data_IF_909995025985
#
_entry.id   IF_909995025985
#
_cell.length_a   1.000
_cell.length_b   1.000
_cell.length_c   1.000
_cell.angle_alpha   90.00
_cell.angle_beta   90.00
_cell.angle_gamma   90.00
#
_symmetry.space_group_name_H-M   'P 1'
#
loop_
_entity.id
_entity.type
_entity.pdbx_description
1 polymer ?
#
# COMPACT_ATOMS: atom_id res chain seq x y z
N UNK A 1 -7.95 -23.00 8.39
CA UNK A 1 -6.66 -22.38 8.86
C UNK A 1 -7.07 -20.55 9.66
N UNK A 2 -6.33 -20.36 10.53
CA UNK A 2 -6.65 -18.66 10.55
C UNK A 2 -5.87 -18.12 10.53
N UNK A 3 -5.91 -16.48 9.68
CA UNK A 3 -4.69 -16.57 9.16
C UNK A 3 -4.94 -15.02 9.40
N UNK A 4 -3.43 -14.37 9.64
CA UNK A 4 -3.63 -13.13 10.12
C UNK A 4 -2.41 -12.36 8.61
N UNK A 5 -3.48 -11.44 8.43
CA UNK A 5 -2.68 -10.08 7.42
C UNK A 5 -1.97 -9.35 7.88
N UNK A 6 -1.09 -9.33 7.82
CA UNK A 6 -0.17 -8.06 8.69
C UNK A 6 0.21 -7.12 7.73
N UNK A 7 -0.22 -5.61 7.46
CA UNK A 7 0.04 -4.64 7.07
C UNK A 7 0.48 -3.26 7.95
N UNK A 8 1.99 -3.10 7.68
CA UNK A 8 2.71 -1.61 8.30
C UNK A 8 1.46 -0.63 7.97
N UNK A 9 0.81 -0.33 7.13
CA UNK A 9 0.33 0.65 7.16
C UNK A 9 -1.52 0.74 7.53
N UNK A 10 -2.15 2.31 8.16
CA UNK A 10 -3.20 1.95 8.45
C UNK A 10 -4.52 1.38 7.41
N UNK A 11 -5.13 0.61 8.34
CA UNK A 11 -6.27 0.56 7.25
C UNK A 11 -7.60 0.27 7.62
N UNK A 12 -8.42 0.84 7.12
CA UNK A 12 -8.50 0.97 5.49
C UNK A 12 -8.36 1.50 4.25
N UNK A 13 -7.21 2.71 5.11
CA UNK A 13 -7.10 3.74 3.98
C UNK A 13 -6.33 3.26 2.74
N UNK A 14 -6.65 4.42 1.34
CA UNK A 14 -6.55 4.04 0.28
C UNK A 14 -5.32 3.78 0.26
N UNK A 15 -4.90 2.86 -0.59
CA UNK A 15 -3.18 2.50 -1.33
C UNK A 15 -3.14 0.90 -1.58
N UNK A 16 -2.18 0.84 -3.05
CA UNK A 16 -2.11 -0.48 -3.56
C UNK A 16 -1.92 -1.17 -2.59
N UNK A 17 -0.78 -1.37 -1.33
CA UNK A 17 -0.99 -2.34 -0.36
C UNK A 17 -2.05 -3.17 0.05
N UNK A 18 -2.87 -1.83 0.76
CA UNK A 18 -4.27 -2.41 1.52
C UNK A 18 -5.24 -2.53 0.41
N UNK A 19 -4.95 -2.43 -0.65
CA UNK A 19 -6.02 -2.54 -1.58
C UNK A 19 -5.93 -4.06 -1.73
N UNK A 20 -4.79 -4.72 -2.01
CA UNK A 20 -3.95 -6.29 -1.88
C UNK A 20 -4.78 -7.09 -0.68
N UNK A 21 -4.23 -6.69 0.22
CA UNK A 21 -4.56 -6.75 1.39
C UNK A 21 -6.10 -6.94 1.44
N UNK A 22 -6.56 -6.09 1.50
CA UNK A 22 -8.41 -6.21 1.63
C UNK A 22 -8.80 -7.74 0.03
N UNK A 23 -8.49 -7.90 -0.95
CA UNK A 23 -8.24 -8.49 -1.97
C UNK A 23 -8.05 -10.16 -1.21
N UNK A 24 -6.79 -10.18 -0.81
CA UNK A 24 -6.59 -11.27 0.21
C UNK A 24 -7.78 -11.95 0.78
N UNK A 25 -8.00 -10.63 1.72
CA UNK A 25 -9.04 -11.03 2.75
C UNK A 25 -10.65 -11.64 2.43
N UNK A 26 -11.01 -10.80 1.73
CA UNK A 26 -12.33 -11.10 1.15
C UNK A 26 -12.29 -12.56 0.13
N UNK A 27 -10.77 -12.72 -0.42
CA UNK A 27 -10.92 -13.66 -1.12
C UNK A 27 -10.56 -15.43 -0.44
N UNK A 28 -9.45 -15.34 0.66
CA UNK A 28 -9.44 -16.09 1.61
C UNK A 28 -10.74 -16.72 2.52
N UNK A 29 -11.28 -15.52 2.88
CA UNK A 29 -12.71 -15.84 3.49
C UNK A 29 -13.45 -16.39 2.70
N UNK A 30 -13.78 -16.26 1.45
CA UNK A 30 -14.81 -16.81 0.55
C UNK A 30 -14.05 -18.61 0.43
N UNK A 31 -13.49 -18.83 0.64
CA UNK A 31 -12.27 -19.99 0.89
C UNK A 31 -12.43 -20.95 2.08
N UNK A 32 -13.38 -20.35 2.64
CA UNK A 32 -13.66 -21.02 4.27
C UNK A 32 -12.80 -20.25 5.26
N UNK A 33 -11.58 -19.81 5.35
CA UNK A 33 -10.57 -19.38 6.55
C UNK A 33 -11.12 -18.50 7.07
N UNK A 34 -10.58 -18.21 8.51
CA UNK A 34 -10.79 -17.27 9.77
C UNK A 34 -9.86 -16.48 9.43
N UNK A 35 -10.24 -15.40 8.88
CA UNK A 35 -8.95 -14.31 8.40
C UNK A 35 -9.21 -12.89 9.56
N UNK A 36 -7.89 -12.28 10.16
CA UNK A 36 -8.07 -11.44 10.24
C UNK A 36 -6.51 -10.06 9.95
N UNK A 37 -7.34 -8.93 9.85
CA UNK A 37 -6.58 -8.01 9.06
C UNK A 37 -5.64 -7.11 10.49
N UNK A 38 -4.49 -7.41 10.70
CA UNK A 38 -3.52 -6.79 11.71
C UNK A 38 -3.18 -5.65 11.11
N UNK A 39 -2.77 -4.20 11.48
CA UNK A 39 -2.45 -2.73 11.12
C UNK A 39 -2.17 -2.37 12.22
N UNK A 40 -1.63 -1.15 11.76
CA UNK A 40 -1.56 0.18 13.11
C UNK A 40 -2.80 0.84 13.31
N UNK A 41 -3.14 1.59 14.52
CA UNK A 41 -4.26 2.02 14.71
C UNK A 41 -3.78 3.73 14.03
N UNK A 42 -4.34 4.68 14.07
CA UNK A 42 -4.75 6.18 13.76
C UNK A 42 -5.43 6.72 14.26
N UNK A 43 -4.74 8.07 15.51
CA UNK A 43 -6.20 8.74 15.88
C UNK A 43 -7.16 7.81 16.75
N UNK A 44 -8.67 8.29 16.94
CA UNK A 44 -9.22 7.47 18.20
C UNK A 44 -9.93 5.86 17.72
N UNK A 45 -9.59 5.27 16.05
CA UNK A 45 -9.62 3.99 16.19
C UNK A 45 -9.81 3.61 17.29
N UNK A 46 -10.81 2.58 17.33
CA UNK A 46 -11.30 1.19 18.04
C UNK A 46 -9.92 0.02 18.16
N UNK A 47 -9.43 -0.38 19.27
CA UNK A 47 -7.98 -1.35 19.17
C UNK A 47 -8.38 -2.70 18.28
N UNK A 48 -10.10 -2.75 18.13
CA UNK A 48 -10.50 -3.83 16.90
C UNK A 48 -11.77 -3.68 16.74
N UNK A 49 -12.00 -3.63 15.78
CA UNK A 49 -13.42 -3.62 15.00
C UNK A 49 -13.86 -4.67 13.71
N UNK A 50 -14.18 -5.62 14.10
CA UNK A 50 -14.72 -6.81 13.71
C UNK A 50 -13.35 -7.52 13.66
N UNK A 51 -13.04 -7.84 12.08
CA UNK A 51 -11.95 -8.96 11.93
C UNK A 51 -10.94 -8.11 11.49
N UNK A 52 -10.69 -6.42 12.08
CA UNK A 52 -9.26 -6.12 11.83
C UNK A 52 -8.89 -5.14 13.26
N UNK A 53 -7.38 -6.05 13.79
CA UNK A 53 -6.76 -6.02 14.73
C UNK A 53 -5.88 -4.64 14.53
N UNK A 54 -6.26 -3.66 15.59
CA UNK A 54 -5.26 -2.45 15.36
C UNK A 54 -4.39 -1.91 16.80
N UNK A 55 -2.75 -2.49 16.27
CA UNK A 55 -2.26 -2.41 17.80
C UNK A 55 -1.49 -0.90 17.18
N UNK A 56 -1.15 -0.64 19.01
CA UNK A 56 -0.49 0.90 19.32
C UNK A 56 -1.18 1.86 18.65
N UNK A 57 -0.39 2.94 18.91
CA UNK A 57 -0.85 4.40 18.49
C UNK A 57 -0.16 4.62 17.37
N UNK A 58 -0.70 5.13 16.09
CA UNK A 58 0.53 5.62 15.26
C UNK A 58 0.44 6.66 14.93
N UNK A 59 1.44 7.49 15.01
CA UNK A 59 2.02 8.88 14.17
C UNK A 59 2.40 8.45 12.88
N UNK A 60 2.04 9.70 11.74
CA UNK A 60 2.34 9.39 10.37
C UNK A 60 3.63 9.95 10.43
N UNK A 61 4.35 9.16 9.68
CA UNK A 61 5.90 9.52 9.19
C UNK A 61 6.13 9.55 7.86
N UNK A 62 6.33 9.98 6.74
CA UNK A 62 6.86 10.26 5.46
C UNK A 62 7.67 8.87 5.33
N UNK A 63 7.77 7.99 4.22
CA UNK A 63 8.36 7.01 4.65
C UNK A 63 8.39 6.71 2.97
N UNK A 64 9.90 7.23 2.02
CA UNK A 64 9.92 6.50 0.79
C UNK A 64 9.02 7.16 -0.06
N UNK A 65 8.10 8.33 0.03
CA UNK A 65 6.98 8.41 -0.67
C UNK A 65 5.58 7.88 -0.12
N UNK A 66 5.46 6.99 1.09
CA UNK A 66 4.47 6.95 1.35
C UNK A 66 4.35 7.32 2.57
N UNK A 67 3.04 7.35 3.44
CA UNK A 67 2.99 7.74 4.74
C UNK A 67 3.17 6.37 5.68
N UNK A 68 4.39 6.20 6.29
CA UNK A 68 4.30 4.92 7.02
C UNK A 68 3.94 5.04 8.99
N UNK A 69 3.51 4.36 9.35
CA UNK A 69 3.13 4.73 10.73
C UNK A 69 3.82 4.31 11.71
N UNK A 70 4.94 4.98 12.98
CA UNK A 70 5.15 4.51 13.45
C UNK A 70 4.37 5.14 14.84
N UNK A 71 4.71 3.33 15.64
CA UNK A 71 4.03 3.19 17.01
C UNK A 71 5.32 3.35 17.72
N UNK A 72 5.20 4.25 18.48
CA UNK A 72 5.83 4.38 19.99
C UNK A 72 4.92 4.30 21.31
N UNK A 73 5.24 3.20 21.66
CA UNK A 73 4.48 3.12 23.15
C UNK A 73 5.17 1.99 24.12
N UNK A 74 5.37 2.52 25.07
CA UNK A 74 5.89 1.03 26.54
C UNK A 74 5.11 -0.20 26.33
N UNK A 75 4.14 0.20 25.75
CA UNK A 75 2.95 -1.76 26.02
C UNK A 75 3.11 -2.02 24.97
N UNK A 76 3.52 -1.63 23.84
CA UNK A 76 3.49 -2.24 22.15
C UNK A 76 3.96 -3.35 21.76
N UNK A 77 4.94 -4.04 22.56
CA UNK A 77 5.40 -5.28 22.50
C UNK A 77 4.47 -6.27 23.68
N UNK A 78 3.59 -5.90 24.25
CA UNK A 78 3.35 -6.59 25.35
C UNK A 78 1.67 -6.65 24.59
N UNK A 79 1.36 -5.84 23.82
CA UNK A 79 0.07 -5.49 23.14
C UNK A 79 0.24 -6.82 21.73
N UNK A 80 1.52 -6.88 21.14
CA UNK A 80 1.73 -7.74 19.96
C UNK A 80 1.38 -9.37 20.79
N UNK A 81 2.29 -9.33 21.69
CA UNK A 81 2.64 -10.68 22.26
C UNK A 81 0.94 -11.24 23.41
N UNK A 82 -0.08 -10.26 23.60
CA UNK A 82 -1.23 -10.79 24.31
C UNK A 82 -2.15 -11.15 23.09
N UNK A 83 -2.13 -10.30 21.89
CA UNK A 83 -2.58 -10.51 20.45
C UNK A 83 -2.40 -11.85 19.72
N UNK A 84 -0.86 -11.99 19.99
CA UNK A 84 -0.34 -13.69 19.50
C UNK A 84 -0.82 -15.15 20.10
N UNK A 85 -0.95 -15.06 21.29
CA UNK A 85 -1.14 -15.70 22.28
C UNK A 85 -3.22 -15.83 22.15
N UNK A 86 -3.37 -14.77 22.06
CA UNK A 86 -5.06 -14.75 22.09
C UNK A 86 -5.89 -15.48 20.27
N UNK A 87 -4.96 -14.97 19.41
CA UNK A 87 -5.75 -14.93 18.17
C UNK A 87 -5.12 -16.44 17.37
N UNK A 88 -3.71 -17.09 18.24
CA UNK A 88 -3.37 -18.20 18.20
C UNK A 88 -3.36 -19.02 16.49
N UNK A 89 -2.75 -17.74 15.28
CA UNK A 89 -2.35 -17.86 13.97
C UNK A 89 -1.80 -19.05 13.79
N UNK A 90 -2.28 -19.72 12.63
CA UNK A 90 -1.71 -20.82 11.94
C UNK A 90 -0.67 -20.39 10.85
N UNK A 91 -0.99 -18.96 10.74
CA UNK A 91 -0.37 -18.39 9.51
C UNK A 91 -0.33 -16.99 9.23
N UNK A 92 1.19 -16.32 9.26
CA UNK A 92 1.16 -14.91 9.29
C UNK A 92 1.40 -14.57 7.85
N UNK A 93 0.53 -13.97 7.19
CA UNK A 93 0.93 -13.09 6.32
C UNK A 93 1.34 -11.55 6.08
N UNK A 94 2.91 -11.40 5.77
CA UNK A 94 3.17 -10.18 5.80
C UNK A 94 3.59 -9.17 4.68
N UNK A 95 2.65 -7.82 4.60
CA UNK A 95 2.98 -7.10 3.59
C UNK A 95 3.91 -6.19 3.85
N UNK A 96 4.98 -6.04 3.40
CA UNK A 96 6.54 -5.17 4.05
C UNK A 96 6.98 -5.47 4.71
N UNK A 97 7.39 -6.46 5.45
CA UNK A 97 7.63 -7.22 6.85
C UNK A 97 8.75 -6.25 7.31
N UNK A 98 9.83 -4.91 6.95
CA UNK A 98 10.53 -4.41 6.91
C UNK A 98 10.27 -3.40 7.16
N UNK A 99 9.30 -2.81 7.04
CA UNK A 99 8.94 -1.20 7.14
C UNK A 99 8.87 -1.65 8.94
N UNK A 100 9.79 -0.59 9.18
CA UNK A 100 9.94 -0.60 11.34
C UNK A 100 8.43 -0.77 11.41
N UNK A 101 8.51 -1.13 12.89
CA UNK A 101 7.50 -1.21 14.25
C UNK A 101 7.23 -2.03 14.15
N UNK A 102 5.66 -2.75 13.63
CA UNK A 102 4.36 -3.47 13.90
C UNK A 102 5.26 -4.71 13.28
N UNK A 103 5.85 -5.01 11.98
CA UNK A 103 5.71 -5.56 11.12
C UNK A 103 6.78 -6.68 11.57
N UNK A 104 7.90 -6.17 11.85
CA UNK A 104 9.12 -6.45 12.63
C UNK A 104 8.82 -7.22 14.11
N UNK A 105 8.18 -6.68 14.92
CA UNK A 105 8.05 -7.10 16.14
C UNK A 105 7.11 -8.45 16.08
N UNK A 106 5.81 -8.16 15.34
CA UNK A 106 4.99 -9.29 15.16
C UNK A 106 5.91 -10.56 14.78
N UNK A 107 6.76 -10.23 13.63
CA UNK A 107 7.37 -11.35 13.06
C UNK A 107 8.30 -11.78 13.96
N UNK A 108 9.45 -11.21 14.96
CA UNK A 108 10.12 -11.96 15.99
C UNK A 108 9.51 -12.41 16.79
N UNK A 109 8.29 -12.30 17.28
CA UNK A 109 7.78 -12.68 18.48
C UNK A 109 6.72 -13.99 18.06
N UNK A 110 6.38 -14.21 16.33
CA UNK A 110 5.53 -15.27 15.88
C UNK A 110 6.07 -16.51 16.64
N UNK A 111 5.11 -17.78 16.56
CA UNK A 111 5.29 -18.69 16.39
C UNK A 111 4.60 -19.79 15.42
N UNK A 112 3.99 -18.74 14.18
CA UNK A 112 3.27 -19.80 13.23
C UNK A 112 4.11 -19.23 11.93
N UNK A 113 3.38 -19.94 11.05
CA UNK A 113 3.92 -19.70 9.43
C UNK A 113 4.10 -18.58 9.26
N UNK A 114 5.24 -18.06 8.69
CA UNK A 114 5.23 -16.47 8.49
C UNK A 114 5.63 -16.80 7.36
N UNK A 115 4.89 -15.61 6.11
CA UNK A 115 5.27 -15.48 4.86
C UNK A 115 4.96 -13.97 4.61
N UNK A 116 6.02 -13.81 3.68
CA UNK A 116 5.83 -12.35 3.39
C UNK A 116 5.75 -11.69 1.54
N UNK A 117 4.86 -10.77 1.66
CA UNK A 117 4.83 -9.89 0.50
C UNK A 117 5.47 -8.48 0.36
N UNK A 118 6.47 -8.54 -1.09
CA UNK A 118 7.48 -7.04 -0.79
C UNK A 118 6.31 -6.43 -2.36
N UNK A 119 6.10 -5.40 -1.97
CA UNK A 119 5.23 -4.32 -2.76
C UNK A 119 6.70 -3.50 -3.65
N UNK A 120 7.60 -3.14 -2.69
CA UNK A 120 8.41 -1.49 -3.15
C UNK A 120 9.42 -2.02 -4.18
N UNK A 121 9.71 -1.16 -5.06
CA UNK A 121 10.07 -0.82 -6.26
C UNK A 121 10.97 0.92 -6.18
N UNK A 122 12.26 0.34 -6.35
CA UNK A 122 12.87 1.93 -6.25
C UNK A 122 14.43 1.12 -6.64
N UNK A 123 15.03 2.38 -7.10
CA UNK A 123 16.43 2.49 -6.70
C UNK A 123 16.97 1.90 -5.21
N UNK A 124 18.45 2.72 -4.95
CA UNK A 124 19.03 2.43 -3.89
C UNK A 124 18.23 3.22 -2.83
N UNK A 125 18.47 2.32 -1.51
CA UNK A 125 17.52 3.02 -0.61
C UNK A 125 18.55 2.88 0.85
N UNK A 126 19.01 4.26 1.40
CA UNK A 126 19.71 3.86 2.12
C UNK A 126 18.56 3.21 4.03
N UNK A 127 17.46 3.46 4.01
CA UNK A 127 16.80 2.47 4.97
C UNK A 127 16.73 1.29 4.58
N UNK A 128 16.86 0.73 3.31
CA UNK A 128 17.07 -0.94 3.19
C UNK A 128 17.94 -1.43 3.23
N UNK A 129 19.41 -0.52 3.03
CA UNK A 129 20.77 -0.81 3.36
C UNK A 129 20.98 -1.03 5.00
N UNK A 130 20.46 0.34 5.69
CA UNK A 130 20.52 0.31 7.51
C UNK A 130 19.66 -1.73 7.60
N UNK A 131 18.62 -1.45 7.56
CA UNK A 131 17.82 -2.65 7.66
C UNK A 131 18.04 -3.69 7.25
N UNK A 132 18.56 -4.09 6.35
CA UNK A 132 19.14 -5.69 6.18
C UNK A 132 19.90 -5.84 6.74
N UNK A 133 20.83 -4.70 7.91
CA UNK A 133 21.58 -5.24 8.76
C UNK A 133 21.57 -5.27 9.84
N UNK A 134 20.34 -4.86 10.02
CA UNK A 134 19.73 -5.16 11.85
C UNK A 134 18.59 -6.06 11.62
N UNK A 135 17.95 -6.71 10.46
CA UNK A 135 16.69 -6.99 10.71
C UNK A 135 17.22 -8.29 9.90
N UNK A 136 18.08 -9.21 9.48
CA UNK A 136 18.82 -10.50 9.15
C UNK A 136 18.09 -11.81 10.47
N UNK A 137 17.41 -11.49 11.63
CA UNK A 137 17.16 -12.37 12.26
C UNK A 137 15.62 -12.50 12.15
N UNK A 138 15.14 -11.26 11.96
CA UNK A 138 14.03 -11.26 11.46
C UNK A 138 13.29 -12.18 9.98
N UNK A 139 14.39 -11.72 8.94
CA UNK A 139 14.35 -12.28 7.45
C UNK A 139 14.55 -14.05 7.73
N UNK A 140 15.63 -14.28 8.43
CA UNK A 140 15.05 -15.85 8.22
C UNK A 140 14.31 -16.56 9.13
N UNK A 141 13.36 -15.82 9.32
CA UNK A 141 12.10 -16.21 10.14
C UNK A 141 10.78 -16.59 9.43
N UNK A 142 11.09 -15.98 8.18
CA UNK A 142 10.18 -15.99 6.65
C UNK A 142 10.09 -17.79 6.40
N UNK A 143 9.14 -17.92 6.21
CA UNK A 143 9.42 -19.68 5.66
C UNK A 143 9.11 -19.30 4.16
N UNK A 144 8.00 -18.38 3.54
CA UNK A 144 7.73 -18.17 2.34
C UNK A 144 8.44 -16.71 1.54
N UNK A 145 8.78 -16.00 0.74
CA UNK A 145 8.91 -14.76 0.28
C UNK A 145 8.29 -14.76 -1.32
N UNK A 146 7.36 -13.76 -1.60
CA UNK A 146 7.00 -13.39 -2.49
C UNK A 146 7.19 -12.12 -2.78
N UNK A 147 7.35 -11.98 -4.40
CA UNK A 147 7.53 -10.24 -4.70
C UNK A 147 6.46 -10.43 -5.83
N UNK A 148 6.03 -8.71 -5.87
CA UNK A 148 4.86 -8.43 -6.76
C UNK A 148 5.18 -8.80 -8.42
N UNK A 149 6.14 -8.59 -8.42
CA UNK A 149 7.18 -8.17 -9.87
C UNK A 149 8.05 -8.67 -10.27
N UNK A 150 8.64 -8.82 -10.87
CA UNK A 150 10.14 -9.33 -11.48
C UNK A 150 10.98 -8.00 -11.15
N UNK A 151 10.83 -6.70 -10.59
CA UNK A 151 11.76 -5.50 -10.53
C UNK A 151 11.64 -5.43 -9.25
N UNK A 152 10.57 -5.81 -8.20
CA UNK A 152 10.33 -5.57 -7.04
C UNK A 152 11.00 -6.82 -6.60
N UNK A 153 11.38 -8.18 -6.89
CA UNK A 153 11.98 -8.78 -6.68
C UNK A 153 13.59 -8.77 -6.43
N UNK A 154 13.85 -8.12 -7.85
CA UNK A 154 15.41 -7.62 -8.28
C UNK A 154 15.75 -6.55 -7.06
N UNK A 155 14.35 -5.28 -6.63
CA UNK A 155 14.61 -4.71 -5.20
C UNK A 155 14.98 -4.91 -4.43
N UNK A 156 14.48 -6.00 -3.70
CA UNK A 156 14.11 -6.69 -2.40
C UNK A 156 15.33 -7.92 -2.35
N UNK A 157 15.75 -8.49 -3.36
CA UNK A 157 16.66 -9.26 -3.20
C UNK A 157 18.55 -8.78 -3.25
N UNK A 158 18.55 -7.53 -3.49
CA UNK A 158 19.94 -6.52 -2.97
C UNK A 158 19.96 -6.62 -1.88
N UNK A 159 18.86 -6.42 -1.02
CA UNK A 159 19.00 -5.68 0.85
C UNK A 159 19.11 -7.44 1.53
N UNK A 160 18.03 -8.24 0.64
CA UNK A 160 17.34 -9.39 1.80
C UNK A 160 17.64 -10.92 0.71
N UNK A 161 18.49 -11.38 0.61
CA UNK A 161 19.02 -12.25 -0.56
C UNK A 161 18.40 -13.62 -0.31
N UNK A 162 17.56 -14.32 -1.54
CA UNK A 162 16.85 -15.43 -0.96
C UNK A 162 16.07 -16.22 -2.39
N UNK A 163 15.09 -16.77 -2.04
CA UNK A 163 14.46 -17.41 -2.75
C UNK A 163 13.06 -16.49 -2.71
N UNK A 164 12.53 -15.65 -4.20
CA UNK A 164 11.31 -15.06 -4.36
C UNK A 164 10.65 -16.13 -5.13
N UNK A 165 9.53 -16.15 -4.94
CA UNK A 165 8.36 -16.16 -5.69
C UNK A 165 7.70 -15.06 -6.26
N UNK A 166 7.28 -14.61 -7.64
CA UNK A 166 6.99 -13.59 -8.22
C UNK A 166 5.38 -13.99 -8.19
N UNK A 167 4.45 -13.52 -7.51
CA UNK A 167 3.15 -13.34 -7.58
C UNK A 167 2.75 -12.22 -7.96
N UNK A 168 2.14 -11.58 -9.11
CA UNK A 168 1.46 -10.32 -9.02
C UNK A 168 0.53 -9.42 -8.33
N UNK A 169 0.19 -8.63 -8.12
CA UNK A 169 -0.83 -8.43 -7.02
C UNK A 169 -2.49 -8.32 -8.35
N UNK A 170 -3.58 -9.03 -8.03
CA UNK A 170 -4.96 -9.67 -8.37
C UNK A 170 -5.71 -8.40 -8.65
N UNK A 171 -6.18 -8.24 -9.46
CA UNK A 171 -7.71 -7.70 -9.89
C UNK A 171 -8.58 -7.86 -9.90
N UNK A 172 -9.94 -7.46 -9.67
CA UNK A 172 -10.77 -7.56 -9.29
C UNK A 172 -11.60 -7.61 -11.51
N UNK A 173 -11.14 -8.28 -12.07
CA UNK A 173 -11.53 -7.72 -13.50
C UNK A 173 -13.41 -7.45 -13.64
N UNK A 174 -14.00 -8.75 -12.99
CA UNK A 174 -15.40 -8.87 -13.10
C UNK A 174 -16.13 -7.03 -12.55
N UNK A 175 -15.57 -6.40 -11.80
CA UNK A 175 -15.83 -5.04 -10.99
C UNK A 175 -15.65 -4.04 -12.20
N UNK A 176 -14.64 -4.37 -12.90
CA UNK A 176 -14.53 -3.13 -13.76
C UNK A 176 -15.15 -3.41 -15.22
N UNK A 177 -15.45 -4.72 -15.46
CA UNK A 177 -16.12 -5.60 -16.55
C UNK A 177 -17.41 -5.14 -16.45
N UNK A 178 -18.05 -4.59 -15.64
CA UNK A 178 -19.15 -4.86 -15.00
C UNK A 178 -19.77 -2.91 -14.92
N UNK A 179 -18.47 -1.95 -14.64
CA UNK A 179 -19.11 -0.47 -14.33
C UNK A 179 -19.24 -0.42 -15.48
N UNK A 180 -20.41 0.55 -15.47
CA UNK A 180 -20.99 1.47 -16.32
C UNK A 180 -20.56 2.67 -16.33
N UNK A 181 -19.99 3.53 -17.88
CA UNK A 181 -19.65 4.50 -17.50
C UNK A 181 -20.44 5.65 -17.53
N UNK A 182 -19.64 7.13 -16.58
CA UNK A 182 -20.64 7.82 -16.17
C UNK A 182 -21.51 8.84 -17.80
N UNK A 183 -22.39 8.61 -17.37
CA UNK A 183 -22.97 9.46 -18.75
C UNK A 183 -22.57 11.15 -18.85
N UNK A 184 -22.01 11.55 -17.61
CA UNK A 184 -21.49 13.49 -17.76
C UNK A 184 -20.11 13.13 -18.43
N UNK A 185 -19.80 11.91 -18.87
CA UNK A 185 -18.57 12.04 -19.76
C UNK A 185 -18.44 11.49 -21.03
N UNK A 186 -20.11 11.12 -21.13
CA UNK A 186 -20.16 10.30 -23.03
C UNK A 186 -20.38 11.31 -23.86
N UNK A 187 -20.04 12.66 -24.01
CA UNK A 187 -20.69 13.58 -24.71
C UNK A 187 -19.66 13.52 -26.11
N UNK A 188 -19.06 12.42 -26.41
CA UNK A 188 -18.09 12.29 -27.42
C UNK A 188 -16.71 13.18 -27.36
N UNK A 189 -16.53 14.15 -25.95
CA UNK A 189 -15.02 14.16 -25.83
C UNK A 189 -13.88 13.05 -25.29
N UNK A 190 -13.01 13.17 -26.07
CA UNK A 190 -11.99 12.17 -25.70
C UNK A 190 -11.31 12.47 -24.32
N UNK A 191 -11.92 11.63 -23.19
CA UNK A 191 -11.02 11.48 -22.27
C UNK A 191 -9.82 11.06 -21.47
N UNK A 192 -8.93 11.74 -21.40
CA UNK A 192 -7.35 11.48 -20.29
C UNK A 192 -7.78 11.19 -19.13
N UNK A 193 -7.38 10.51 -18.11
CA UNK A 193 -7.47 9.47 -17.22
C UNK A 193 -6.70 9.81 -16.24
N UNK A 194 -6.44 10.06 -14.97
CA UNK A 194 -5.30 10.09 -14.44
C UNK A 194 -6.42 9.67 -12.82
N UNK A 195 -5.72 8.41 -11.93
CA UNK A 195 -5.69 8.12 -10.75
C UNK A 195 -4.70 7.86 -10.48
N UNK A 196 -4.45 8.66 -9.11
CA UNK A 196 -3.73 8.35 -8.46
C UNK A 196 -3.27 9.37 -7.27
N UNK A 197 -2.49 9.03 -6.08
CA UNK A 197 -2.09 10.09 -5.48
C UNK A 197 -1.18 11.51 -6.31
N UNK A 198 -1.25 12.46 -5.85
CA UNK A 198 -0.58 13.83 -6.23
C UNK A 198 0.64 14.01 -5.42
N UNK A 199 1.68 13.08 -5.41
CA UNK A 199 2.68 13.05 -5.66
C UNK A 199 3.70 13.53 -6.51
N UNK A 200 4.82 13.99 -6.55
CA UNK A 200 6.14 13.63 -7.50
C UNK A 200 6.31 12.85 -8.48
N UNK A 201 6.63 11.56 -8.08
CA UNK A 201 6.70 10.87 -8.37
C UNK A 201 5.52 10.00 -9.29
N UNK A 202 4.30 10.54 -9.30
CA UNK A 202 3.55 10.32 -10.20
C UNK A 202 3.23 11.21 -11.19
N UNK A 203 3.84 12.21 -10.97
CA UNK A 203 3.72 13.31 -12.66
C UNK A 203 2.50 13.90 -12.48
N UNK A 204 1.76 14.34 -12.09
CA UNK A 204 0.69 15.02 -12.15
C UNK A 204 1.35 16.04 -12.93
N UNK A 205 1.66 17.41 -12.07
CA UNK A 205 2.41 18.48 -13.20
C UNK A 205 3.34 17.70 -14.29
N UNK A 206 3.41 16.91 -14.41
CA UNK A 206 4.50 17.03 -15.82
C UNK A 206 2.76 16.31 -16.60
N UNK A 207 1.76 16.06 -16.31
CA UNK A 207 1.00 15.95 -17.04
C UNK A 207 -0.10 16.81 -17.08
N UNK A 208 0.10 17.58 -16.50
CA UNK A 208 -0.81 18.89 -16.88
C UNK A 208 -0.30 20.04 -17.77
N UNK A 209 1.32 19.81 -17.91
CA UNK A 209 2.50 20.39 -18.91
C UNK A 209 1.76 20.13 -20.40
N UNK A 210 1.83 18.09 -20.21
CA UNK A 210 1.86 17.39 -21.53
C UNK A 210 -0.02 18.20 -22.08
N UNK A 211 -0.86 18.34 -20.83
CA UNK A 211 -2.18 18.65 -21.45
C UNK A 211 -2.17 19.64 -22.01
N UNK A 212 -1.55 20.94 -21.33
CA UNK A 212 -1.41 22.03 -22.25
C UNK A 212 -0.71 22.37 -23.31
N UNK A 213 0.00 21.29 -23.54
CA UNK A 213 0.32 21.08 -25.06
C UNK A 213 -0.25 20.93 -25.81
N UNK A 214 -0.89 19.78 -25.63
CA UNK A 214 -2.23 19.55 -26.17
C UNK A 214 -3.22 20.46 -26.94
N UNK A 215 -3.70 20.96 -25.84
CA UNK A 215 -4.74 22.02 -25.76
C UNK A 215 -4.44 23.26 -26.44
N UNK A 216 -2.98 23.45 -27.03
CA UNK A 216 -2.35 24.22 -27.94
C UNK A 216 -2.18 23.99 -29.50
N UNK A 217 -2.04 22.48 -29.26
CA UNK A 217 -2.01 21.84 -30.58
C UNK A 217 -3.69 21.97 -31.33
N UNK A 218 -4.48 22.12 -30.40
CA UNK A 218 -6.11 22.35 -31.06
C UNK A 218 -6.61 21.29 -30.28
N UNK A 219 -6.18 19.86 -29.90
CA UNK A 219 -6.30 19.33 -28.93
C UNK A 219 -7.97 19.46 -27.99
N UNK A 220 -9.19 18.85 -28.23
CA UNK A 220 -10.32 19.39 -27.33
C UNK A 220 -9.95 18.31 -26.35
N UNK A 221 -9.49 17.10 -26.35
CA UNK A 221 -9.12 15.94 -25.38
C UNK A 221 -9.56 16.79 -23.19
N UNK A 222 -10.42 16.34 -23.05
CA UNK A 222 -10.71 16.82 -21.36
C UNK A 222 -9.44 15.60 -20.61
N UNK A 223 -8.53 16.24 -19.59
CA UNK A 223 -7.81 15.79 -18.49
C UNK A 223 -8.89 15.62 -17.28
N UNK A 224 -9.13 14.23 -17.27
CA UNK A 224 -9.55 13.69 -15.43
C UNK A 224 -9.17 13.41 -14.51
N UNK A 225 -8.68 14.16 -13.54
CA UNK A 225 -7.93 14.25 -12.16
C UNK A 225 -8.41 13.52 -11.00
N UNK A 226 -8.37 11.95 -10.70
CA UNK A 226 -9.23 11.78 -10.17
C UNK A 226 -7.99 11.26 -8.64
N UNK A 227 -8.05 11.48 -7.48
CA UNK A 227 -7.46 11.40 -6.18
C UNK A 227 -7.00 13.22 -5.47
N UNK A 228 -5.44 13.03 -4.78
CA UNK A 228 -5.05 13.88 -4.03
C UNK A 228 -3.91 13.49 -3.12
N UNK A 229 -3.18 14.70 -2.70
CA UNK A 229 -2.05 14.76 -2.50
C UNK A 229 -1.10 15.99 -2.28
N UNK A 230 0.05 16.16 -1.56
CA UNK A 230 0.77 17.34 -1.26
C UNK A 230 1.05 17.93 -2.45
N UNK A 231 0.58 17.48 -3.65
CA UNK A 231 1.12 18.31 -4.82
C UNK A 231 -0.59 18.67 -5.39
N UNK A 232 -1.58 18.64 -4.52
CA UNK A 232 -3.10 19.22 -5.17
C UNK A 232 -3.11 20.68 -5.11
N UNK A 233 -2.47 21.22 -4.05
CA UNK A 233 -2.38 23.15 -4.13
C UNK A 233 -1.59 23.76 -5.25
N UNK A 234 -0.68 23.32 -5.78
CA UNK A 234 0.14 23.43 -6.41
C UNK A 234 -0.56 23.03 -8.35
N UNK A 235 -1.24 21.75 -8.38
CA UNK A 235 -1.54 21.22 -9.22
C UNK A 235 -2.70 22.37 -9.22
N UNK A 236 -3.64 22.72 -8.31
CA UNK A 236 -5.01 23.25 -8.82
C UNK A 236 -4.48 25.09 -9.21
N UNK A 237 -3.21 26.05 -8.54
CA UNK A 237 -2.87 26.71 -8.94
C UNK A 237 -2.17 26.81 -10.35
N UNK A 238 -1.15 25.71 -11.01
CA UNK A 238 -0.75 25.76 -12.05
C UNK A 238 -1.96 25.86 -13.10
N UNK A 239 -3.19 25.43 -13.35
CA UNK A 239 -4.41 25.59 -13.58
C UNK A 239 -4.62 26.63 -14.03
N UNK A 240 -5.03 27.22 -12.75
CA UNK A 240 -5.52 28.64 -12.97
C UNK A 240 -4.97 29.80 -13.47
N UNK A 241 -3.12 29.81 -13.06
CA UNK A 241 -2.52 30.68 -13.09
C UNK A 241 -2.47 30.38 -15.07
N UNK A 242 -2.27 29.19 -15.27
CA UNK A 242 -2.05 28.88 -16.66
C UNK A 242 -3.20 28.84 -17.65
N UNK A 243 -4.67 29.57 -17.10
CA UNK A 243 -6.14 29.28 -17.55
C UNK A 243 -6.23 28.06 -18.33
N UNK A 244 -5.96 26.92 -17.94
CA UNK A 244 -5.83 25.82 -18.67
C UNK A 244 -7.20 25.19 -18.37
N UNK A 245 -7.86 25.12 -19.48
CA UNK A 245 -8.92 24.87 -20.06
C UNK A 245 -9.23 23.20 -19.85
N UNK A 246 -10.44 22.19 -19.73
CA UNK A 246 -10.47 20.82 -20.11
C UNK A 246 -9.91 20.32 -19.01
N UNK A 247 -9.80 20.49 -17.69
CA UNK A 247 -9.35 19.83 -16.46
C UNK A 247 -10.12 19.69 -15.43
N UNK A 248 -10.58 18.17 -14.95
CA UNK A 248 -11.65 18.05 -13.87
C UNK A 248 -10.92 17.25 -12.64
#
# INVERSE_FOLDING_TARGET
MKIGLVTPYVYPLPGGVNQHVRYLYENLRLRGHDVRIISSSHGLQRASEGDIIRIGKGFSLPVNGSVGTITLSPRFVSQVRDMLEREQFDLLHFHEPFVPFLSPIILRLSTSVNIATFHAYGGFSPSYEFGSKVMKGEAARLHGRIAVSGAAKHFIDRYFPGEYKVIPNGVDVERFRRAVPLARWQDGTRNVLFVGRFEPRKGVLDLLKAHRILRREGSDARLLLVGGGPQEREARRYIATRRLGGVE
#
